data_IF_506191048546
#
_entry.id   IF_506191048546
#
_cell.length_a   1.000
_cell.length_b   1.000
_cell.length_c   1.000
_cell.angle_alpha   90.00
_cell.angle_beta   90.00
_cell.angle_gamma   90.00
#
_symmetry.space_group_name_H-M   'P 1'
#
loop_
_entity.id
_entity.type
_entity.pdbx_description
1 polymer ?
#
# COMPACT_ATOMS: atom_id res chain seq x y z
N UNK A 1 4.09 26.40 -9.41
CA UNK A 1 3.60 25.66 -7.88
C UNK A 1 3.43 23.91 -8.82
N UNK A 2 4.03 23.11 -8.78
CA UNK A 2 3.92 21.63 -8.99
C UNK A 2 3.69 20.72 -8.06
N UNK A 3 2.52 20.88 -7.59
CA UNK A 3 2.16 19.54 -6.25
C UNK A 3 2.79 18.55 -7.24
N UNK A 4 3.79 17.45 -5.96
CA UNK A 4 4.32 16.50 -6.58
C UNK A 4 3.21 15.04 -7.39
N UNK A 5 3.48 14.27 -8.48
CA UNK A 5 2.09 13.59 -8.74
C UNK A 5 2.36 12.34 -7.76
N UNK A 6 1.08 12.05 -6.80
CA UNK A 6 0.89 11.11 -6.01
C UNK A 6 0.92 10.12 -6.73
N UNK A 7 1.89 8.85 -6.16
CA UNK A 7 1.99 7.51 -6.76
C UNK A 7 0.60 7.06 -5.94
N UNK A 8 -0.03 6.17 -7.12
CA UNK A 8 -1.07 5.33 -7.00
C UNK A 8 -0.93 4.02 -7.15
N UNK A 9 -0.78 2.97 -6.09
CA UNK A 9 -0.13 1.87 -6.46
C UNK A 9 -1.59 0.97 -6.12
N UNK A 10 -1.17 -0.24 -6.96
CA UNK A 10 -2.38 -1.29 -6.25
C UNK A 10 -1.33 -2.60 -6.02
N UNK A 11 -1.76 -2.67 -4.51
CA UNK A 11 -1.19 -3.74 -3.58
C UNK A 11 -2.60 -5.17 -3.84
N UNK A 12 -2.30 -6.12 -4.73
CA UNK A 12 -2.98 -7.70 -4.39
C UNK A 12 -2.48 -7.91 -3.48
N UNK A 13 -3.81 -8.70 -2.88
CA UNK A 13 -3.84 -9.49 -1.87
C UNK A 13 -2.69 -10.53 -2.25
N UNK A 14 -2.83 -11.64 -2.91
CA UNK A 14 -2.27 -12.65 -3.69
C UNK A 14 -0.60 -12.20 -3.43
N UNK A 15 -0.68 -11.46 -4.05
CA UNK A 15 1.41 -10.82 -3.98
C UNK A 15 2.03 -10.59 -2.37
N UNK A 16 1.13 -9.95 -1.58
CA UNK A 16 1.02 -9.46 -0.25
C UNK A 16 1.52 -11.12 0.64
N UNK A 17 0.26 -12.08 0.46
CA UNK A 17 0.50 -13.33 0.77
C UNK A 17 1.79 -13.96 0.26
N UNK A 18 1.82 -13.92 -0.86
CA UNK A 18 3.07 -14.58 -1.36
C UNK A 18 4.27 -14.12 -0.97
N UNK A 19 4.76 -12.74 -1.10
CA UNK A 19 5.70 -12.00 -0.30
C UNK A 19 6.38 -12.39 0.68
N UNK A 20 5.06 -12.63 2.14
CA UNK A 20 5.00 -11.96 3.67
C UNK A 20 5.09 -13.74 4.53
N UNK A 21 4.29 -14.28 3.10
CA UNK A 21 4.65 -15.86 3.56
C UNK A 21 3.42 -16.55 4.76
N UNK A 22 2.48 -14.91 4.67
CA UNK A 22 1.30 -15.24 5.93
C UNK A 22 0.13 -14.28 5.55
N UNK A 23 -0.93 -14.59 5.63
CA UNK A 23 -1.89 -13.76 5.22
C UNK A 23 -2.81 -12.56 7.01
N UNK A 24 -2.02 -11.81 6.10
CA UNK A 24 -2.29 -10.61 6.83
C UNK A 24 -4.27 -10.25 6.80
N UNK A 25 -4.33 -9.65 8.17
CA UNK A 25 -6.35 -9.07 7.78
C UNK A 25 -6.52 -7.88 7.02
N UNK A 26 -6.94 -8.26 5.92
CA UNK A 26 -7.59 -6.67 5.03
C UNK A 26 -7.45 -5.29 6.17
N UNK A 27 -8.11 -5.68 7.03
CA UNK A 27 -8.27 -4.29 7.64
C UNK A 27 -6.85 -4.00 8.85
N UNK A 28 -5.91 -4.59 8.72
CA UNK A 28 -4.90 -4.55 9.23
C UNK A 28 -3.45 -4.08 8.26
N UNK A 29 -4.00 -4.50 7.03
CA UNK A 29 -3.25 -3.99 5.90
C UNK A 29 -3.82 -2.64 5.60
N UNK A 30 -5.02 -2.46 5.60
CA UNK A 30 -5.72 -0.90 5.69
C UNK A 30 -5.36 -0.20 6.51
N UNK A 31 -5.29 -0.62 7.68
CA UNK A 31 -4.83 0.64 8.81
C UNK A 31 -3.55 1.20 8.75
N UNK A 32 -2.61 -0.08 8.52
CA UNK A 32 -0.96 0.07 8.37
C UNK A 32 -0.71 1.61 7.04
N UNK A 33 -1.45 1.28 5.80
CA UNK A 33 -1.13 2.02 5.11
C UNK A 33 -1.99 3.05 5.14
N UNK A 34 -2.97 3.75 6.18
CA UNK A 34 -3.30 4.93 6.48
C UNK A 34 -2.64 5.44 7.08
N UNK A 35 -1.78 4.25 8.02
CA UNK A 35 -0.88 5.45 9.26
C UNK A 35 -0.17 5.51 8.69
N UNK A 36 0.70 5.41 7.36
CA UNK A 36 1.40 5.77 6.51
C UNK A 36 1.16 6.61 5.63
N UNK A 37 0.11 7.30 5.68
CA UNK A 37 -0.47 8.46 5.03
C UNK A 37 -1.22 8.71 3.63
N UNK A 38 -0.92 7.15 3.17
CA UNK A 38 -1.75 6.90 1.73
C UNK A 38 -3.40 6.65 2.50
N UNK A 39 -3.71 6.86 1.23
CA UNK A 39 -5.52 7.11 0.76
C UNK A 39 -5.78 5.80 0.20
N UNK A 40 -6.40 4.82 1.37
CA UNK A 40 -6.36 3.44 0.75
C UNK A 40 -7.71 3.14 0.38
N UNK A 41 -8.38 2.52 -0.55
CA UNK A 41 -9.17 2.04 -0.99
C UNK A 41 -9.68 0.47 -1.44
N UNK A 42 -10.22 -0.14 -0.96
CA UNK A 42 -10.12 -1.70 -0.76
C UNK A 42 -11.34 -1.91 -1.79
N UNK A 43 -10.64 -3.09 -2.72
CA UNK A 43 -11.41 -3.36 -3.94
C UNK A 43 -11.16 -4.90 -3.79
N UNK A 44 -12.11 -5.72 -3.20
CA UNK A 44 -12.33 -6.90 -2.77
C UNK A 44 -10.90 -7.72 -2.41
N UNK A 45 -10.09 -8.04 -3.28
CA UNK A 45 -8.45 -9.09 -3.36
C UNK A 45 -7.58 -7.85 -3.80
N UNK A 46 -7.79 -6.85 -3.33
CA UNK A 46 -6.83 -5.52 -3.77
C UNK A 46 -7.03 -3.99 -2.75
N UNK A 47 -5.94 -3.71 -2.47
CA UNK A 47 -6.24 -2.21 -1.98
C UNK A 47 -5.50 -1.20 -3.08
N UNK A 48 -5.98 -0.42 -3.49
CA UNK A 48 -5.06 0.92 -4.32
C UNK A 48 -5.28 2.21 -3.01
N UNK A 49 -3.48 2.29 -3.03
CA UNK A 49 -3.22 3.15 -2.03
C UNK A 49 -2.73 4.63 -2.83
N UNK A 50 -2.87 5.61 -2.39
CA UNK A 50 -2.66 6.77 -3.26
C UNK A 50 -1.25 7.20 -1.99
N UNK A 51 0.16 7.17 -2.30
CA UNK A 51 0.92 7.85 -1.08
C UNK A 51 0.58 9.29 -1.33
N UNK A 52 1.50 9.96 -0.30
CA UNK A 52 1.24 10.89 -0.14
C UNK A 52 2.56 11.77 -0.91
N UNK A 53 2.76 13.20 -1.18
CA UNK A 53 3.54 13.80 -2.43
C UNK A 53 4.67 14.08 -1.78
N UNK A 54 5.22 13.80 -0.14
CA UNK A 54 6.37 13.49 0.41
C UNK A 54 6.75 12.18 0.64
N UNK A 55 6.28 11.12 0.19
CA UNK A 55 6.44 9.65 0.24
C UNK A 55 7.05 8.89 -1.33
N UNK A 56 8.37 9.32 -1.39
CA UNK A 56 9.18 9.04 -2.67
C UNK A 56 9.56 7.59 -2.54
N UNK A 57 9.54 6.93 -1.69
CA UNK A 57 9.70 5.50 -1.04
C UNK A 57 8.95 4.63 -1.44
N UNK A 58 7.23 5.17 -2.00
CA UNK A 58 6.61 4.16 -2.01
C UNK A 58 6.03 4.71 -3.39
N UNK A 59 6.87 3.56 -4.78
CA UNK A 59 6.46 4.10 -5.92
C UNK A 59 5.78 2.44 -6.34
N UNK A 60 6.19 1.55 -6.19
CA UNK A 60 5.84 0.28 -6.67
C UNK A 60 5.18 -0.65 -5.56
N UNK A 61 4.47 -1.81 -5.83
CA UNK A 61 3.23 -2.29 -4.72
C UNK A 61 4.20 -3.18 -4.15
N UNK A 62 5.68 -3.54 -4.26
CA UNK A 62 6.81 -4.50 -3.29
C UNK A 62 6.66 -3.53 -1.99
N UNK A 63 7.34 -1.79 -2.30
CA UNK A 63 7.14 -1.05 -1.37
C UNK A 63 6.08 -1.15 -0.34
N UNK A 64 5.14 -1.43 -0.59
CA UNK A 64 4.02 -1.28 0.03
C UNK A 64 4.27 -2.25 1.24
N UNK A 65 4.31 -3.64 0.21
CA UNK A 65 4.32 -5.08 0.87
C UNK A 65 5.41 -4.89 1.32
N UNK A 66 6.82 -4.23 1.93
CA UNK A 66 7.70 -4.27 2.39
C UNK A 66 7.03 -3.44 4.23
N UNK A 67 6.45 -2.29 3.75
CA UNK A 67 5.83 -2.00 4.62
C UNK A 67 4.88 -2.05 5.55
N UNK A 68 4.14 -2.92 5.02
CA UNK A 68 3.10 -3.93 5.42
C UNK A 68 3.97 -5.44 6.40
N UNK A 69 4.70 -5.72 5.92
CA UNK A 69 5.72 -6.86 6.72
C UNK A 69 6.45 -6.65 7.98
N UNK A 70 6.44 -4.91 7.98
CA UNK A 70 7.49 -4.75 9.16
C UNK A 70 6.51 -3.89 9.90
#
# INVERSE_FOLDING_TARGET
NELPKRATITLRREKLDRLIGHVVPSEQVSDILRRLGCQVTEQGDSWQAVAPSWRFDMEIEEDLVEEVAR
#
